data_IF_744510102118
#
_entry.id   IF_744510102118
#
_cell.length_a   1.000
_cell.length_b   1.000
_cell.length_c   1.000
_cell.angle_alpha   90.00
_cell.angle_beta   90.00
_cell.angle_gamma   90.00
#
_symmetry.space_group_name_H-M   'P 1'
#
loop_
_entity.id
_entity.type
_entity.pdbx_description
1 polymer ?
#
# COMPACT_ATOMS: atom_id res chain seq x y z
N UNK A 1 5.00 -1.91 -26.83
CA UNK A 1 4.50 -1.16 -28.08
C UNK A 1 3.03 -1.00 -28.01
N UNK A 2 2.41 -1.49 -28.00
CA UNK A 2 0.79 -2.14 -27.87
C UNK A 2 0.25 -0.61 -26.75
N UNK A 3 0.85 -0.82 -25.89
CA UNK A 3 0.61 0.39 -24.08
C UNK A 3 0.96 1.51 -24.64
N UNK A 4 1.65 2.06 -25.33
CA UNK A 4 1.94 3.15 -25.75
C UNK A 4 1.15 4.03 -26.98
N UNK A 5 0.82 2.66 -27.88
CA UNK A 5 -0.65 3.10 -28.25
C UNK A 5 -1.73 3.90 -27.20
N UNK A 6 -1.98 3.07 -26.71
CA UNK A 6 -3.04 3.33 -25.68
C UNK A 6 -3.35 4.46 -25.11
N UNK A 7 -1.93 4.60 -24.15
CA UNK A 7 -1.26 5.74 -23.12
C UNK A 7 -1.16 7.02 -24.32
N UNK A 8 -0.99 7.40 -25.50
CA UNK A 8 -1.36 7.85 -26.11
C UNK A 8 -2.02 8.66 -27.06
N UNK A 9 -3.74 7.48 -27.10
CA UNK A 9 -4.67 7.66 -27.41
C UNK A 9 -5.42 8.27 -26.28
N UNK A 10 -5.26 7.81 -25.30
CA UNK A 10 -5.35 8.30 -23.72
C UNK A 10 -5.21 10.08 -23.21
N UNK A 11 -4.17 10.09 -23.62
CA UNK A 11 -2.81 11.18 -22.90
C UNK A 11 -3.59 12.75 -22.85
N UNK A 12 -4.17 12.83 -24.50
CA UNK A 12 -4.73 14.42 -25.19
C UNK A 12 -6.50 14.25 -24.71
N UNK A 13 -7.01 13.16 -23.98
CA UNK A 13 -7.88 13.20 -23.25
C UNK A 13 -8.14 13.58 -22.04
N UNK A 14 -7.05 12.96 -20.91
CA UNK A 14 -7.04 14.10 -19.50
C UNK A 14 -6.89 15.13 -19.15
N UNK A 15 -6.03 16.02 -20.14
CA UNK A 15 -6.54 17.17 -19.69
C UNK A 15 -7.86 18.32 -20.55
N UNK A 16 -8.29 17.43 -21.30
CA UNK A 16 -9.84 17.95 -21.54
C UNK A 16 -10.67 18.10 -20.33
N UNK A 17 -10.64 16.49 -19.48
CA UNK A 17 -10.84 16.38 -18.58
C UNK A 17 -10.86 17.33 -16.96
N UNK A 18 -9.37 17.96 -17.25
CA UNK A 18 -9.02 18.39 -16.08
C UNK A 18 -9.49 20.01 -15.93
N UNK A 19 -9.30 19.91 -17.59
CA UNK A 19 -10.44 21.70 -17.60
C UNK A 19 -11.71 22.33 -17.39
N UNK A 20 -12.18 20.95 -16.93
CA UNK A 20 -13.72 21.03 -16.49
C UNK A 20 -13.91 20.96 -15.16
N UNK A 21 -14.43 22.60 -14.52
CA UNK A 21 -14.19 22.38 -13.03
C UNK A 21 -15.48 21.15 -12.25
N UNK A 22 -16.18 20.89 -13.09
CA UNK A 22 -16.78 19.88 -12.55
C UNK A 22 -16.52 18.24 -12.30
N UNK A 23 -15.73 18.20 -13.62
CA UNK A 23 -15.16 17.07 -13.74
C UNK A 23 -13.65 16.95 -12.60
N UNK A 24 -12.93 18.32 -12.43
CA UNK A 24 -12.16 18.06 -11.22
C UNK A 24 -13.15 17.97 -10.07
N UNK A 25 -14.20 18.46 -9.47
CA UNK A 25 -14.71 18.26 -7.92
C UNK A 25 -15.04 16.29 -8.24
N UNK A 26 -15.94 15.55 -9.47
CA UNK A 26 -15.49 14.73 -9.48
C UNK A 26 -14.33 13.84 -9.23
N UNK A 27 -13.71 14.10 -9.84
CA UNK A 27 -12.34 13.37 -9.52
C UNK A 27 -11.87 13.10 -8.22
N UNK A 28 -12.75 14.85 -7.25
CA UNK A 28 -11.71 14.50 -5.79
C UNK A 28 -12.54 14.13 -4.95
N UNK A 29 -13.99 13.81 -5.54
CA UNK A 29 -14.67 12.90 -4.78
C UNK A 29 -14.11 11.35 -4.85
N UNK A 30 -14.01 10.84 -6.48
CA UNK A 30 -13.44 9.66 -6.74
C UNK A 30 -11.79 9.16 -5.84
N UNK A 31 -11.00 10.25 -5.64
CA UNK A 31 -9.78 10.37 -5.15
C UNK A 31 -10.08 9.91 -3.88
N UNK A 32 -10.86 10.77 -3.36
CA UNK A 32 -11.28 10.45 -1.77
C UNK A 32 -11.93 8.91 -1.60
N UNK A 33 -12.34 8.53 -2.07
CA UNK A 33 -13.62 7.32 -2.04
C UNK A 33 -12.15 6.27 -2.17
N UNK A 34 -11.17 6.58 -3.49
CA UNK A 34 -10.18 5.28 -3.42
C UNK A 34 -9.51 5.30 -2.18
N UNK A 35 -9.01 6.22 -1.39
CA UNK A 35 -8.14 6.53 -0.68
C UNK A 35 -8.46 5.80 0.80
N UNK A 36 -10.27 6.21 0.93
CA UNK A 36 -10.46 5.68 1.81
C UNK A 36 -11.09 3.85 1.84
N UNK A 37 -11.29 3.56 0.62
CA UNK A 37 -11.33 2.42 0.28
C UNK A 37 -10.06 1.50 0.75
N UNK A 38 -8.85 2.00 0.34
CA UNK A 38 -7.09 1.55 0.17
C UNK A 38 -7.05 1.90 1.64
N UNK A 39 -7.66 2.43 2.36
CA UNK A 39 -7.89 2.58 3.82
C UNK A 39 -8.42 1.51 4.77
N UNK A 40 -9.22 1.31 4.69
CA UNK A 40 -10.18 0.19 5.02
C UNK A 40 -9.90 -1.18 4.41
N UNK A 41 -9.16 -1.84 3.41
CA UNK A 41 -8.77 -2.90 3.00
C UNK A 41 -7.49 -3.03 3.86
N UNK A 42 -6.61 -1.51 4.14
CA UNK A 42 -4.86 -1.85 4.75
C UNK A 42 -5.57 -2.09 6.25
N UNK A 43 -6.92 -1.51 7.27
CA UNK A 43 -6.73 -1.83 8.14
C UNK A 43 -7.27 -2.83 8.22
N UNK A 44 -8.50 -3.52 7.33
CA UNK A 44 -8.84 -4.72 7.93
C UNK A 44 -7.55 -6.24 7.63
N UNK A 45 -6.62 -5.73 6.59
CA UNK A 45 -5.12 -6.31 6.49
C UNK A 45 -4.42 -5.70 7.74
N UNK A 46 -4.48 -4.99 8.60
CA UNK A 46 -3.90 -4.89 9.74
C UNK A 46 -4.40 -5.39 10.82
N UNK A 47 -5.77 -5.52 10.77
CA UNK A 47 -6.14 -6.27 11.92
C UNK A 47 -6.16 -7.93 11.86
N UNK A 48 -6.18 -8.26 10.73
CA UNK A 48 -5.68 -9.63 10.38
C UNK A 48 -4.48 -10.04 10.20
N UNK A 49 -3.86 -9.41 10.46
CA UNK A 49 -2.00 -9.21 10.75
C UNK A 49 -1.46 -9.07 12.01
N UNK A 50 -2.48 -8.39 12.92
CA UNK A 50 -1.79 -8.55 14.11
C UNK A 50 -2.80 -9.29 14.98
N UNK A 51 -2.64 -10.44 15.50
CA UNK A 51 -3.69 -11.44 15.86
C UNK A 51 -2.64 -11.34 17.45
N UNK A 52 -1.72 -11.59 17.75
CA UNK A 52 -0.97 -11.62 18.98
C UNK A 52 0.00 -10.52 19.27
N UNK A 53 0.60 -10.15 20.40
CA UNK A 53 1.23 -9.81 20.89
C UNK A 53 2.94 -9.74 20.19
N UNK A 54 3.25 -10.92 19.79
CA UNK A 54 4.15 -11.45 19.47
C UNK A 54 4.35 -10.67 17.70
N UNK A 55 3.20 -10.43 17.21
CA UNK A 55 2.53 -9.74 15.97
C UNK A 55 2.91 -8.47 16.15
N UNK A 56 2.10 -8.01 17.14
CA UNK A 56 2.66 -6.84 17.28
C UNK A 56 3.66 -5.80 17.24
N UNK A 57 4.91 -6.79 18.12
CA UNK A 57 6.28 -6.24 18.57
C UNK A 57 7.42 -6.36 16.88
N UNK A 58 6.27 -7.05 16.20
CA UNK A 58 7.00 -7.69 15.18
C UNK A 58 6.68 -5.99 14.18
N UNK A 59 5.27 -5.57 14.17
CA UNK A 59 4.69 -4.64 13.70
C UNK A 59 5.63 -3.27 14.21
N UNK A 60 6.17 -3.08 15.10
CA UNK A 60 6.75 -1.95 16.12
C UNK A 60 8.16 -2.42 15.36
N UNK A 61 8.49 -3.04 15.59
CA UNK A 61 10.07 -3.29 15.13
C UNK A 61 9.96 -3.22 13.36
N UNK A 62 9.35 -3.37 12.86
CA UNK A 62 9.28 -3.37 10.88
C UNK A 62 8.74 -1.88 11.47
N UNK A 63 8.05 -1.29 12.20
CA UNK A 63 7.76 0.73 11.87
C UNK A 63 8.99 0.87 11.66
N UNK A 64 9.48 0.84 13.08
CA UNK A 64 10.96 1.59 13.65
C UNK A 64 11.77 1.22 12.63
N UNK A 65 11.83 0.28 11.69
CA UNK A 65 13.05 -0.17 11.25
C UNK A 65 12.90 0.80 9.58
N UNK A 66 11.57 0.97 9.27
CA UNK A 66 10.54 1.33 8.34
C UNK A 66 11.48 2.77 8.20
N UNK A 67 10.84 3.42 9.17
CA UNK A 67 10.99 4.78 9.60
C UNK A 67 12.39 5.79 9.94
N UNK A 68 13.28 4.61 10.39
CA UNK A 68 14.48 5.30 11.00
C UNK A 68 15.74 4.63 10.08
N UNK A 69 15.69 3.42 9.09
CA UNK A 69 16.64 2.84 8.70
C UNK A 69 16.21 3.27 6.99
N UNK A 70 15.26 3.57 6.74
CA UNK A 70 14.94 3.73 5.25
C UNK A 70 15.58 2.71 4.51
N UNK A 71 15.21 1.79 5.15
CA UNK A 71 15.67 -0.11 4.51
C UNK A 71 14.77 -0.09 3.42
N UNK A 72 15.50 -0.57 1.94
CA UNK A 72 15.14 -1.01 1.21
C UNK A 72 14.55 -2.54 1.17
N UNK A 73 13.23 -1.90 0.78
CA UNK A 73 12.07 -3.06 1.08
C UNK A 73 12.35 -4.17 0.81
N UNK A 74 13.24 -4.87 0.18
CA UNK A 74 13.95 -6.42 -0.08
C UNK A 74 14.17 -6.77 1.24
N UNK A 75 14.96 -5.91 2.17
CA UNK A 75 15.69 -6.27 3.52
C UNK A 75 14.25 -6.29 4.72
N UNK A 76 13.21 -5.53 4.75
CA UNK A 76 12.05 -6.19 5.63
C UNK A 76 11.42 -6.91 4.83
N UNK A 77 11.65 -7.26 4.03
CA UNK A 77 10.58 -8.57 3.99
C UNK A 77 11.44 -10.05 4.19
N UNK A 78 12.96 -9.74 4.10
CA UNK A 78 13.41 -10.83 4.78
C UNK A 78 13.38 -10.65 6.18
N UNK A 79 14.00 -9.74 6.86
CA UNK A 79 13.78 -9.89 7.99
C UNK A 79 12.14 -10.51 8.20
N UNK A 80 10.94 -9.49 8.38
CA UNK A 80 9.77 -9.81 8.56
C UNK A 80 9.18 -11.68 8.17
N UNK A 81 10.03 -12.07 6.98
CA UNK A 81 10.20 -13.85 6.60
C UNK A 81 10.86 -14.06 7.80
N UNK A 82 12.15 -13.99 8.20
CA UNK A 82 13.16 -14.98 8.90
C UNK A 82 12.31 -15.01 10.18
N UNK A 83 12.02 -13.82 11.03
CA UNK A 83 11.41 -13.57 11.97
C UNK A 83 9.85 -14.77 12.20
N UNK A 84 9.22 -14.43 11.00
CA UNK A 84 7.77 -15.61 10.54
C UNK A 84 8.41 -17.23 10.74
N UNK A 85 9.35 -17.43 9.62
CA UNK A 85 9.96 -18.62 10.07
C UNK A 85 10.20 -19.53 10.97
N UNK A 86 11.00 -18.72 11.77
CA UNK A 86 11.32 -18.42 13.11
C UNK A 86 10.14 -19.14 14.11
N UNK A 87 9.09 -18.75 13.95
CA UNK A 87 7.98 -18.91 14.34
C UNK A 87 7.12 -19.92 14.18
N UNK A 88 6.93 -20.57 13.31
CA UNK A 88 6.75 -21.88 12.07
C UNK A 88 7.05 -22.83 12.98
N UNK A 89 8.54 -22.34 12.93
CA UNK A 89 9.30 -23.85 13.72
C UNK A 89 9.28 -24.02 15.44
N UNK A 90 8.93 -22.58 15.97
CA UNK A 90 8.91 -22.88 17.26
C UNK A 90 7.87 -22.92 17.74
N UNK A 91 6.62 -22.81 16.81
CA UNK A 91 4.83 -23.45 16.99
C UNK A 91 4.68 -24.78 17.06
N UNK A 92 4.99 -25.67 17.56
CA UNK A 92 4.04 -26.61 17.12
C UNK A 92 2.59 -27.02 17.17
#
# INVERSE_FOLDING_TARGET
LPSFCIVALVGPWIPRLRRSPVAQAFLRGVNAAVVALILSVALALFRSAVVDLWTALLLAAGLVALLRFQAETWWLVLGGAACGLVRFLLGT
#
